data_IF_018033081055
#
_entry.id   IF_018033081055
#
_cell.length_a   1.000
_cell.length_b   1.000
_cell.length_c   1.000
_cell.angle_alpha   90.00
_cell.angle_beta   90.00
_cell.angle_gamma   90.00
#
_symmetry.space_group_name_H-M   'P 1'
#
loop_
_entity.id
_entity.type
_entity.pdbx_description
1 polymer ?
#
# COMPACT_ATOMS: atom_id res chain seq x y z
N UNK A 1 -5.23 3.85 -0.87
CA UNK A 1 -4.62 2.54 -2.01
C UNK A 1 -5.79 1.68 -2.18
N UNK A 2 -6.89 1.68 -1.16
CA UNK A 2 -8.21 1.21 -1.47
C UNK A 2 -8.87 0.64 -3.19
N UNK A 3 -8.95 2.23 -3.70
CA UNK A 3 -9.40 1.73 -5.39
C UNK A 3 -8.74 0.98 -6.29
N UNK A 4 -7.45 0.69 -6.60
CA UNK A 4 -6.55 0.08 -6.90
C UNK A 4 -6.64 -1.27 -6.31
N UNK A 5 -6.40 -1.13 -5.26
CA UNK A 5 -6.54 -2.68 -4.61
C UNK A 5 -7.76 -3.68 -4.87
N UNK A 6 -9.22 -2.32 -4.96
CA UNK A 6 -10.31 -3.61 -5.47
C UNK A 6 -10.66 -3.76 -6.90
N UNK A 7 -10.09 -2.70 -7.55
CA UNK A 7 -9.88 -2.69 -9.36
C UNK A 7 -9.65 -4.22 -9.74
N UNK A 8 -8.21 -4.39 -8.71
CA UNK A 8 -7.35 -5.92 -9.08
C UNK A 8 -7.83 -7.13 -8.74
N UNK A 9 -8.77 -7.07 -7.73
CA UNK A 9 -9.43 -8.16 -7.83
C UNK A 9 -11.08 -8.19 -7.91
N UNK A 10 -12.14 -7.33 -8.17
CA UNK A 10 -13.20 -7.05 -8.62
C UNK A 10 -13.15 -7.13 -10.00
N UNK A 11 -14.45 -7.55 -10.43
CA UNK A 11 -14.66 -7.22 -11.42
C UNK A 11 -15.03 -6.07 -12.60
N UNK A 12 -15.94 -5.21 -11.47
CA UNK A 12 -16.02 -3.94 -11.76
C UNK A 12 -16.40 -3.17 -10.30
N UNK A 13 -15.97 -1.98 -9.98
CA UNK A 13 -15.48 -1.37 -8.95
C UNK A 13 -16.76 0.14 -8.91
N UNK A 14 -17.12 0.42 -8.20
CA UNK A 14 -18.15 1.44 -7.45
C UNK A 14 -17.42 1.96 -6.24
N UNK A 15 -16.48 3.11 -6.49
CA UNK A 15 -15.81 3.71 -4.86
C UNK A 15 -16.15 5.02 -4.99
N UNK A 16 -16.07 5.55 -3.65
CA UNK A 16 -16.00 6.76 -3.38
C UNK A 16 -15.22 6.84 -2.04
N UNK A 17 -13.95 7.43 -2.23
CA UNK A 17 -13.16 7.88 -1.68
C UNK A 17 -12.95 9.74 -1.71
N UNK A 18 -12.21 10.09 -0.55
CA UNK A 18 -11.93 11.06 -0.15
C UNK A 18 -11.12 11.88 -1.72
N UNK A 19 -10.07 11.31 -2.36
CA UNK A 19 -9.42 11.62 -3.16
C UNK A 19 -10.01 11.39 -4.68
N UNK A 20 -11.05 10.22 -4.71
CA UNK A 20 -11.14 9.51 -6.02
C UNK A 20 -12.68 8.74 -5.90
N UNK A 21 -13.33 9.42 -7.20
CA UNK A 21 -14.34 8.26 -7.20
C UNK A 21 -14.54 7.54 -8.82
N UNK A 22 -14.87 6.71 -8.54
CA UNK A 22 -15.13 5.81 -9.95
C UNK A 22 -16.84 4.79 -9.59
N UNK A 23 -17.19 5.09 -10.58
CA UNK A 23 -18.44 4.56 -11.01
C UNK A 23 -18.78 3.56 -12.11
N UNK A 24 -18.83 2.50 -12.09
CA UNK A 24 -18.83 1.20 -12.65
C UNK A 24 -17.34 1.07 -13.52
N UNK A 25 -16.41 1.41 -12.72
CA UNK A 25 -14.93 1.19 -13.09
C UNK A 25 -14.17 -0.45 -13.16
N UNK A 26 -13.77 -0.80 -14.00
CA UNK A 26 -13.29 -2.09 -14.73
C UNK A 26 -11.90 -2.06 -15.26
N UNK A 27 -11.24 -2.67 -14.47
CA UNK A 27 -9.78 -2.87 -15.13
C UNK A 27 -9.58 -4.27 -15.23
N UNK A 28 -9.31 -4.24 -16.68
CA UNK A 28 -8.80 -5.70 -17.50
C UNK A 28 -7.47 -5.69 -18.34
N UNK A 29 -6.56 -6.71 -18.09
CA UNK A 29 -6.24 -8.03 -17.61
C UNK A 29 -6.46 -7.69 -16.13
N UNK A 30 -6.97 -8.52 -15.22
CA UNK A 30 -6.61 -8.66 -14.00
C UNK A 30 -4.89 -8.93 -13.81
N UNK A 31 -4.14 -8.50 -12.85
CA UNK A 31 -3.10 -9.57 -12.59
C UNK A 31 -3.25 -10.73 -12.20
N UNK A 32 -1.86 -11.35 -12.58
CA UNK A 32 -1.67 -12.71 -12.35
C UNK A 32 -1.37 -13.09 -11.18
N UNK A 33 -1.32 -12.39 -10.03
CA UNK A 33 -0.73 -12.67 -8.96
C UNK A 33 -1.98 -12.39 -8.37
N UNK A 34 -1.87 -13.11 -7.08
CA UNK A 34 -3.42 -13.31 -6.01
C UNK A 34 -3.15 -13.23 -4.57
N UNK A 35 -3.66 -12.13 -4.04
CA UNK A 35 -4.70 -11.44 -4.53
C UNK A 35 -4.19 -10.44 -4.93
N UNK A 36 -2.92 -9.55 -5.17
CA UNK A 36 -2.24 -8.29 -6.00
C UNK A 36 -1.16 -8.56 -6.30
N UNK A 37 -0.43 -7.68 -7.29
CA UNK A 37 1.02 -7.87 -7.12
C UNK A 37 1.58 -7.57 -5.49
N UNK A 38 2.80 -7.84 -5.45
CA UNK A 38 3.57 -7.27 -4.13
C UNK A 38 3.93 -6.00 -4.16
N UNK A 39 3.45 -5.05 -3.27
CA UNK A 39 3.05 -3.77 -2.75
C UNK A 39 4.85 -3.08 -2.54
N UNK A 40 5.32 -2.53 -3.05
CA UNK A 40 6.56 -2.07 -2.50
C UNK A 40 6.43 -0.47 -2.16
N UNK A 41 6.82 -0.21 -0.87
CA UNK A 41 6.62 1.22 -0.83
C UNK A 41 8.31 2.28 -0.13
N UNK A 42 8.48 2.91 -1.21
CA UNK A 42 9.65 3.56 -0.51
C UNK A 42 9.62 5.12 0.26
N UNK A 43 10.71 5.30 1.21
CA UNK A 43 10.46 5.91 1.59
C UNK A 43 11.31 6.11 3.03
N UNK A 44 11.56 6.92 3.99
CA UNK A 44 11.58 7.11 5.15
C UNK A 44 10.83 8.18 6.27
N UNK A 45 10.40 8.81 5.54
CA UNK A 45 9.07 9.81 6.80
C UNK A 45 8.22 8.91 7.57
N UNK A 46 8.27 9.55 8.48
CA UNK A 46 7.07 9.02 9.26
C UNK A 46 5.81 8.43 8.73
N UNK A 47 5.10 9.02 7.65
CA UNK A 47 3.77 9.40 7.35
C UNK A 47 3.64 7.94 6.21
N UNK A 48 5.07 7.83 5.47
CA UNK A 48 5.33 6.96 4.53
C UNK A 48 5.54 5.52 5.32
N UNK A 49 6.24 5.69 6.50
CA UNK A 49 6.29 3.75 7.17
C UNK A 49 5.06 4.04 7.94
N UNK A 50 4.60 4.58 8.30
CA UNK A 50 2.73 4.30 8.30
C UNK A 50 2.06 3.30 7.56
N UNK A 51 2.46 4.05 6.26
CA UNK A 51 1.48 3.61 5.04
C UNK A 51 2.53 2.11 4.61
N UNK A 52 3.32 1.77 4.89
CA UNK A 52 4.10 0.96 4.51
C UNK A 52 3.72 -0.19 4.99
N UNK A 53 3.59 0.04 6.50
CA UNK A 53 2.94 -0.45 7.96
C UNK A 53 1.44 -1.23 7.58
N UNK A 54 0.32 -0.30 6.42
CA UNK A 54 -0.99 -0.50 6.81
C UNK A 54 -0.73 -1.38 5.24
N UNK A 55 -0.36 -1.04 3.84
CA UNK A 55 -0.73 -1.62 2.52
C UNK A 55 0.47 -2.71 2.06
N UNK A 56 1.93 -2.35 2.54
CA UNK A 56 3.10 -2.93 1.92
C UNK A 56 3.53 -4.05 2.34
N UNK A 57 3.98 -4.75 1.27
CA UNK A 57 4.63 -6.56 1.44
C UNK A 57 5.79 -6.35 1.76
N UNK A 58 6.35 -5.03 1.19
CA UNK A 58 8.13 -4.71 0.98
C UNK A 58 8.39 -3.11 1.65
N UNK A 59 8.75 -2.80 2.27
CA UNK A 59 9.54 -1.58 2.57
C UNK A 59 10.68 -1.26 2.14
N UNK A 60 10.50 -0.38 1.37
CA UNK A 60 12.14 0.02 0.73
C UNK A 60 12.64 1.19 1.40
N UNK A 61 13.98 0.91 2.08
CA UNK A 61 14.64 2.19 2.52
C UNK A 61 15.73 2.93 1.63
N UNK A 62 15.98 3.96 0.86
CA UNK A 62 17.02 4.10 0.00
C UNK A 62 18.39 4.27 1.36
N UNK A 63 19.21 3.79 0.65
CA UNK A 63 20.15 3.56 1.01
C UNK A 63 21.39 5.07 1.04
N UNK A 64 20.89 5.77 0.49
CA UNK A 64 21.18 7.32 0.90
C UNK A 64 20.73 8.48 1.31
N UNK A 65 19.80 7.24 2.38
CA UNK A 65 19.07 8.47 3.67
C UNK A 65 19.20 7.97 4.99
N UNK A 66 20.23 8.61 5.89
CA UNK A 66 20.30 8.30 6.74
C UNK A 66 19.20 8.59 7.98
N UNK A 67 18.80 7.02 8.20
CA UNK A 67 17.62 6.87 9.29
C UNK A 67 18.34 6.18 10.61
N UNK A 68 17.40 6.51 11.80
CA UNK A 68 17.35 6.04 12.71
C UNK A 68 16.57 4.07 12.28
N UNK A 69 17.21 2.96 11.94
CA UNK A 69 16.80 1.82 11.62
C UNK A 69 15.71 1.32 12.56
N UNK A 70 16.40 1.79 13.69
CA UNK A 70 14.95 0.42 14.69
C UNK A 70 13.86 1.80 14.66
N UNK A 71 14.02 2.90 14.94
CA UNK A 71 12.49 3.27 14.74
C UNK A 71 11.85 3.17 13.54
N UNK A 72 12.56 3.23 12.49
CA UNK A 72 11.71 3.00 11.33
C UNK A 72 11.08 1.97 11.23
N UNK A 73 12.00 0.45 11.50
CA UNK A 73 11.60 -0.36 11.81
C UNK A 73 9.96 -0.51 12.99
N UNK A 74 10.31 -0.23 13.75
CA UNK A 74 9.53 -0.39 15.13
C UNK A 74 7.96 0.76 14.54
N UNK A 75 8.08 1.50 13.52
CA UNK A 75 6.82 2.34 12.97
C UNK A 75 6.21 1.61 12.41
N UNK A 76 6.55 0.58 11.17
CA UNK A 76 6.33 -0.05 10.21
C UNK A 76 5.65 -1.22 10.78
N UNK A 77 6.07 -1.86 11.48
CA UNK A 77 5.84 -3.14 12.69
C UNK A 77 4.28 -3.11 12.82
N UNK A 78 4.62 -1.46 13.95
CA UNK A 78 3.53 -0.92 14.36
C UNK A 78 2.07 -0.69 14.09
N UNK A 79 2.23 0.08 12.89
CA UNK A 79 1.40 0.03 12.16
C UNK A 79 0.77 -1.22 11.28
N UNK A 80 1.42 -2.60 10.79
CA UNK A 80 1.30 -3.77 10.66
C UNK A 80 0.31 -4.27 11.37
N UNK A 81 0.66 -4.53 12.67
CA UNK A 81 0.00 -5.15 13.54
C UNK A 81 -1.22 -4.62 14.00
N UNK A 82 -1.66 -2.95 13.72
CA UNK A 82 -3.03 -2.40 13.85
C UNK A 82 -3.92 -2.66 12.36
N UNK A 83 -3.63 -3.72 11.39
CA UNK A 83 -4.45 -3.42 9.66
C UNK A 83 -4.17 -4.89 9.67
N UNK A 84 -3.46 -6.19 10.66
CA UNK A 84 -3.31 -7.45 10.21
C UNK A 84 -3.72 -7.88 11.54
#
# INVERSE_FOLDING_TARGET
MELILELWQKPQVEFKGKYYHAKGAILDPKPVQKPHPPLMFGGVGTRMLRLAGQYSDICHIPPWVHVPMEKARSTVKQEARRFH
#
